data_IF_705954880587
#
_entry.id   IF_705954880587
#
_cell.length_a   1.000
_cell.length_b   1.000
_cell.length_c   1.000
_cell.angle_alpha   90.00
_cell.angle_beta   90.00
_cell.angle_gamma   90.00
#
_symmetry.space_group_name_H-M   'P 1'
#
loop_
_entity.id
_entity.type
_entity.pdbx_description
1 polymer ?
#
# COMPACT_ATOMS: atom_id res chain seq x y z
N UNK A 1 35.43 37.36 24.17
CA UNK A 1 34.83 36.21 24.53
C UNK A 1 34.00 35.29 24.61
N UNK A 2 33.08 36.15 25.80
CA UNK A 2 31.69 35.97 26.05
C UNK A 2 30.71 35.82 25.33
N UNK A 3 30.70 37.25 24.63
CA UNK A 3 29.98 37.48 23.40
C UNK A 3 29.83 36.71 22.18
N UNK A 4 30.93 35.79 22.14
CA UNK A 4 31.31 34.91 20.90
C UNK A 4 30.57 33.40 21.38
N UNK A 5 30.77 32.96 22.83
CA UNK A 5 30.45 31.58 23.29
C UNK A 5 28.92 31.89 23.56
N UNK A 6 27.94 33.07 23.87
CA UNK A 6 26.90 33.60 23.99
C UNK A 6 25.78 33.44 22.66
N UNK A 7 26.95 33.93 21.29
CA UNK A 7 25.74 34.54 20.04
C UNK A 7 26.39 32.44 19.74
N UNK A 8 27.40 32.04 19.90
CA UNK A 8 27.29 30.29 19.30
C UNK A 8 26.61 29.67 20.34
N UNK A 9 26.20 29.54 21.39
CA UNK A 9 25.30 28.53 21.97
C UNK A 9 23.87 29.37 21.89
N UNK A 10 23.39 30.50 22.05
CA UNK A 10 21.64 30.81 20.99
C UNK A 10 22.14 30.08 20.30
N UNK A 11 22.91 30.04 18.58
CA UNK A 11 22.63 29.51 17.95
C UNK A 11 22.63 28.06 17.91
N UNK A 12 23.07 27.38 18.79
CA UNK A 12 22.80 25.88 18.60
C UNK A 12 21.49 25.82 19.35
N UNK A 13 21.15 26.73 20.26
CA UNK A 13 19.80 26.50 20.77
C UNK A 13 18.32 26.56 19.82
N UNK A 14 18.64 27.53 18.81
CA UNK A 14 17.79 27.81 17.94
C UNK A 14 17.90 27.04 16.93
N UNK A 15 19.07 26.25 16.24
CA UNK A 15 18.95 25.10 15.43
C UNK A 15 18.08 24.13 16.13
N UNK A 16 18.50 23.62 17.58
CA UNK A 16 17.86 22.19 17.83
C UNK A 16 16.69 22.72 17.82
N UNK A 17 16.30 23.63 18.59
CA UNK A 17 14.71 24.19 18.32
C UNK A 17 13.66 24.37 16.85
N UNK A 18 14.69 24.16 15.58
CA UNK A 18 14.30 24.60 14.66
C UNK A 18 14.34 22.91 14.27
N UNK A 19 15.01 22.14 14.14
CA UNK A 19 14.58 20.75 14.06
C UNK A 19 13.60 20.07 14.73
N UNK A 20 13.22 20.46 16.04
CA UNK A 20 12.09 19.79 16.76
C UNK A 20 10.68 20.51 16.32
N UNK A 21 10.55 21.60 15.98
CA UNK A 21 9.48 22.21 15.16
C UNK A 21 9.06 21.87 13.96
N UNK A 22 9.91 22.49 12.92
CA UNK A 22 10.08 21.49 12.00
C UNK A 22 9.44 20.99 11.32
N UNK A 23 9.23 19.44 11.46
CA UNK A 23 8.58 18.40 11.35
C UNK A 23 6.95 19.13 11.94
N UNK A 24 6.62 19.52 12.70
CA UNK A 24 5.15 19.93 12.82
C UNK A 24 4.74 20.77 12.00
N UNK A 25 5.25 21.74 11.34
CA UNK A 25 5.18 22.53 9.73
C UNK A 25 5.22 22.21 8.50
N UNK A 26 6.13 21.09 8.06
CA UNK A 26 5.87 20.43 7.06
C UNK A 26 4.87 19.78 6.36
N UNK A 27 3.50 20.34 6.99
CA UNK A 27 2.54 19.97 6.56
C UNK A 27 1.66 19.96 5.24
N UNK A 28 2.64 20.14 4.15
CA UNK A 28 2.81 20.40 2.79
C UNK A 28 3.43 19.99 1.58
N UNK A 29 4.05 19.29 2.50
CA UNK A 29 5.45 18.68 1.08
C UNK A 29 5.62 17.17 1.76
N UNK A 30 5.50 16.26 0.30
CA UNK A 30 5.15 15.02 0.34
C UNK A 30 6.68 14.54 1.54
N UNK A 31 6.37 13.96 2.89
CA UNK A 31 7.08 12.95 2.52
C UNK A 31 6.41 12.05 1.56
N UNK A 32 7.64 11.49 0.36
CA UNK A 32 7.56 10.61 0.16
C UNK A 32 8.13 9.45 0.88
N UNK A 33 6.94 8.98 1.75
CA UNK A 33 7.48 7.63 2.10
C UNK A 33 7.71 6.80 0.53
N UNK A 34 8.85 5.50 0.66
CA UNK A 34 9.10 5.14 0.14
C UNK A 34 7.98 4.26 -0.72
N UNK A 35 7.65 4.75 -2.52
CA UNK A 35 6.25 4.30 -2.72
C UNK A 35 6.45 3.13 -3.23
N UNK A 36 7.47 2.14 -2.74
CA UNK A 36 7.96 0.18 -3.04
C UNK A 36 6.52 -0.29 -2.44
N UNK A 37 6.01 -0.10 -1.58
CA UNK A 37 5.05 -0.26 -0.97
C UNK A 37 3.49 0.31 -1.12
N UNK A 38 3.35 0.89 -1.51
CA UNK A 38 2.08 1.75 -1.50
C UNK A 38 1.34 1.07 -3.08
N UNK A 39 2.07 0.39 -3.95
CA UNK A 39 2.11 0.81 -5.29
C UNK A 39 0.92 -0.83 -5.26
N UNK A 40 1.16 -1.71 -4.36
CA UNK A 40 0.43 -2.64 -4.35
C UNK A 40 -1.31 -2.82 -4.14
N UNK A 41 -2.17 -2.56 -5.21
CA UNK A 41 -3.40 -2.96 -4.60
C UNK A 41 -3.77 -3.26 -3.75
N UNK A 42 -4.85 -2.14 -2.96
CA UNK A 42 -5.02 -2.62 -1.62
C UNK A 42 -5.98 -3.95 -1.14
N UNK A 43 -6.27 -4.50 -2.23
CA UNK A 43 -7.06 -6.02 -2.53
C UNK A 43 -5.85 -6.74 -1.92
N UNK A 44 -4.74 -6.84 -3.13
CA UNK A 44 -3.83 -7.59 -2.52
C UNK A 44 -3.00 -7.74 -1.48
N UNK A 45 -2.86 -6.80 -0.85
CA UNK A 45 -2.74 -6.55 0.56
C UNK A 45 -3.47 -7.76 1.47
N UNK A 46 -4.93 -7.72 1.32
CA UNK A 46 -5.73 -7.88 2.08
C UNK A 46 -5.70 -9.77 1.60
N UNK A 47 -5.61 -9.79 0.31
CA UNK A 47 -5.19 -11.49 0.44
C UNK A 47 -3.98 -12.25 0.54
N UNK A 48 -3.00 -11.01 0.65
CA UNK A 48 -1.86 -11.39 1.20
C UNK A 48 -1.96 -11.94 2.63
N UNK A 49 -2.57 -10.85 3.52
CA UNK A 49 -2.97 -10.92 5.12
C UNK A 49 -3.39 -12.54 5.19
N UNK A 50 -4.51 -12.66 4.52
CA UNK A 50 -5.46 -14.04 4.74
C UNK A 50 -4.51 -14.97 4.73
N UNK A 51 -3.85 -15.40 4.00
CA UNK A 51 -2.84 -15.72 3.26
C UNK A 51 -2.01 -16.57 4.43
N UNK A 52 -1.51 -15.44 4.67
CA UNK A 52 -0.61 -15.08 6.84
C UNK A 52 -1.13 -16.27 7.34
N UNK A 53 -2.48 -15.18 7.40
CA UNK A 53 -3.56 -15.98 8.59
C UNK A 53 -3.76 -17.37 8.60
N UNK A 54 -4.09 -17.51 7.48
CA UNK A 54 -3.92 -18.89 6.79
C UNK A 54 -2.86 -20.02 7.20
N UNK A 55 -1.90 -19.77 6.97
CA UNK A 55 -0.66 -20.42 7.86
C UNK A 55 -0.72 -20.28 8.91
N UNK A 56 -0.69 -18.91 9.74
CA UNK A 56 -1.04 -19.07 11.34
C UNK A 56 -1.87 -19.94 12.47
N UNK A 57 -2.82 -20.30 11.63
CA UNK A 57 -3.72 -20.86 11.69
C UNK A 57 -3.35 -22.45 11.61
N UNK A 58 -2.82 -23.09 10.95
CA UNK A 58 -2.04 -24.55 10.75
C UNK A 58 -1.14 -24.72 11.14
N UNK A 59 -0.17 -23.23 11.57
CA UNK A 59 0.88 -23.56 12.37
C UNK A 59 0.03 -23.37 13.69
N UNK A 60 -0.83 -23.60 14.18
CA UNK A 60 -1.67 -24.06 15.49
C UNK A 60 -0.97 -21.95 16.33
N UNK A 61 -0.94 -21.61 15.59
CA UNK A 61 -0.40 -20.02 17.05
C UNK A 61 -1.66 -19.32 17.41
N UNK A 62 -3.06 -19.47 16.53
CA UNK A 62 -4.25 -18.96 16.96
C UNK A 62 -5.21 -20.18 16.53
N UNK A 63 -6.16 -19.56 17.47
CA UNK A 63 -7.17 -20.58 17.57
C UNK A 63 -8.46 -20.43 16.58
N UNK A 64 -9.08 -21.46 16.19
CA UNK A 64 -10.33 -21.65 15.19
C UNK A 64 -10.97 -20.39 15.25
N UNK A 65 -11.75 -19.86 16.43
CA UNK A 65 -12.68 -18.76 16.34
C UNK A 65 -11.80 -17.45 16.14
N UNK A 66 -10.91 -17.65 16.66
CA UNK A 66 -9.87 -16.06 16.52
C UNK A 66 -9.97 -16.17 14.99
N UNK A 67 -9.45 -17.50 14.17
CA UNK A 67 -9.29 -17.26 13.04
C UNK A 67 -10.75 -16.91 11.96
N UNK A 68 -11.46 -17.86 12.60
CA UNK A 68 -12.77 -17.39 11.75
C UNK A 68 -13.58 -16.03 11.59
N UNK A 69 -13.00 -15.34 12.82
CA UNK A 69 -13.33 -13.99 13.25
C UNK A 69 -12.75 -13.22 12.47
N UNK A 70 -11.40 -13.22 12.13
CA UNK A 70 -10.28 -12.46 11.77
C UNK A 70 -10.54 -12.17 10.07
N UNK A 71 -11.11 -13.98 10.01
CA UNK A 71 -11.02 -14.21 8.14
C UNK A 71 -12.28 -13.28 7.54
N UNK A 72 -13.57 -13.38 8.80
CA UNK A 72 -14.29 -12.90 7.98
C UNK A 72 -14.67 -11.40 8.31
N UNK A 73 -13.57 -10.61 9.05
CA UNK A 73 -13.40 -9.54 9.10
C UNK A 73 -12.59 -8.92 7.74
N UNK A 74 -11.59 -9.39 7.16
CA UNK A 74 -10.83 -9.44 6.07
C UNK A 74 -11.80 -9.90 4.80
N UNK A 75 -12.94 -10.38 4.86
CA UNK A 75 -14.15 -9.98 3.71
C UNK A 75 -14.74 -9.58 3.63
N UNK A 76 -15.00 -8.84 4.77
CA UNK A 76 -15.42 -7.81 4.79
C UNK A 76 -15.29 -6.68 4.29
N UNK A 77 -13.96 -6.25 4.62
CA UNK A 77 -12.81 -5.39 4.39
C UNK A 77 -12.45 -5.26 2.73
N UNK A 78 -12.51 -6.55 2.09
CA UNK A 78 -12.35 -6.83 0.56
C UNK A 78 -13.66 -6.45 -0.07
N UNK A 79 -14.56 -6.30 0.15
CA UNK A 79 -15.61 -6.63 -0.36
C UNK A 79 -15.94 -5.07 -0.02
N UNK A 80 -15.46 -3.71 0.60
CA UNK A 80 -15.84 -2.58 0.60
C UNK A 80 -15.05 -2.09 -0.13
N UNK A 81 -13.97 -2.86 -0.55
CA UNK A 81 -12.52 -2.29 -1.16
C UNK A 81 -13.25 -2.30 -2.85
N UNK A 82 -13.69 -3.35 -3.18
CA UNK A 82 -14.50 -4.01 -4.22
C UNK A 82 -15.48 -3.14 -4.98
N UNK A 83 -16.61 -2.93 -4.11
CA UNK A 83 -17.05 -1.48 -4.18
C UNK A 83 -17.15 0.12 -4.15
N UNK A 84 -16.13 0.15 -3.86
CA UNK A 84 -15.63 1.22 -4.08
C UNK A 84 -15.09 1.35 -5.42
N UNK A 85 -14.25 0.52 -5.58
CA UNK A 85 -13.30 0.48 -7.21
C UNK A 85 -14.70 0.65 -8.02
N UNK A 86 -15.98 0.01 -7.73
CA UNK A 86 -16.88 0.42 -9.10
C UNK A 86 -17.64 1.61 -9.17
N UNK A 87 -17.34 2.79 -8.31
CA UNK A 87 -17.22 3.85 -8.54
C UNK A 87 -16.79 4.39 -9.74
N UNK A 88 -17.13 4.72 -10.73
CA UNK A 88 -16.36 5.82 -11.88
C UNK A 88 -15.66 6.48 -11.85
N UNK A 89 -14.22 6.22 -11.14
CA UNK A 89 -13.69 7.62 -11.45
C UNK A 89 -13.23 8.12 -12.61
N UNK A 90 -13.66 9.02 -12.78
CA UNK A 90 -13.97 10.00 -14.24
C UNK A 90 -12.35 10.05 -14.34
N UNK A 91 -11.89 9.55 -15.25
CA UNK A 91 -10.60 9.30 -15.91
C UNK A 91 -9.88 10.02 -16.53
N UNK A 92 -8.95 10.74 -16.18
CA UNK A 92 -7.91 11.46 -16.42
C UNK A 92 -6.90 10.85 -17.34
N UNK A 93 -6.66 10.45 -18.42
CA UNK A 93 -5.51 10.12 -18.93
C UNK A 93 -5.24 8.74 -18.63
N UNK A 94 -5.60 7.26 -19.58
CA UNK A 94 -5.06 6.42 -19.60
C UNK A 94 -5.55 5.76 -20.72
N UNK A 95 -5.11 5.97 -22.46
CA UNK A 95 -5.34 5.45 -23.24
C UNK A 95 -4.69 4.38 -23.80
N UNK A 96 -3.36 4.20 -23.29
CA UNK A 96 -2.20 3.27 -23.66
C UNK A 96 -2.54 1.82 -22.56
N UNK A 97 -2.73 1.64 -21.48
CA UNK A 97 -2.79 0.82 -20.89
C UNK A 97 -3.96 -0.18 -21.35
N UNK A 98 -4.90 -0.43 -22.05
CA UNK A 98 -5.65 -0.70 -22.59
C UNK A 98 -5.25 -1.98 -24.19
N UNK A 99 -4.43 -1.19 -24.75
CA UNK A 99 -4.32 -1.99 -25.60
C UNK A 99 -3.45 -3.34 -25.26
N UNK A 100 -2.14 -3.38 -24.44
CA UNK A 100 -1.55 -4.42 -24.31
C UNK A 100 -2.08 -5.01 -23.32
N UNK A 101 -3.63 -4.85 -22.70
CA UNK A 101 -4.44 -6.08 -21.93
C UNK A 101 -4.92 -6.49 -23.02
N UNK A 102 -5.22 -6.38 -24.47
CA UNK A 102 -6.11 -6.65 -25.49
C UNK A 102 -4.96 -7.80 -25.86
N UNK A 103 -4.07 -7.55 -25.98
CA UNK A 103 -2.90 -8.51 -26.66
C UNK A 103 -2.55 -9.84 -25.80
N UNK A 104 -2.29 -9.26 -24.54
CA UNK A 104 -2.33 -10.95 -23.18
C UNK A 104 -3.21 -11.36 -23.56
N UNK A 105 -4.53 -10.76 -23.70
CA UNK A 105 -5.66 -11.99 -23.56
C UNK A 105 -5.64 -12.39 -24.97
N UNK A 106 -5.21 -12.40 -25.93
CA UNK A 106 -5.29 -13.14 -27.21
C UNK A 106 -4.45 -14.28 -27.44
N UNK A 107 -3.23 -13.99 -26.75
CA UNK A 107 -1.92 -14.91 -26.67
C UNK A 107 -2.26 -16.06 -25.84
N UNK A 108 -3.00 -15.63 -24.60
CA UNK A 108 -3.59 -16.61 -23.92
C UNK A 108 -4.69 -17.52 -24.31
N UNK A 109 -5.86 -16.92 -25.23
CA UNK A 109 -6.57 -17.63 -25.69
C UNK A 109 -6.12 -18.60 -26.52
N UNK A 110 -5.12 -18.14 -27.38
CA UNK A 110 -4.41 -19.19 -28.70
C UNK A 110 -4.08 -20.19 -27.84
N UNK A 111 -3.10 -20.17 -26.88
CA UNK A 111 -2.44 -21.24 -25.92
C UNK A 111 -3.38 -22.26 -25.04
N UNK A 112 -4.75 -21.64 -25.16
CA UNK A 112 -5.58 -22.79 -24.16
C UNK A 112 -6.30 -23.30 -25.51
N UNK A 113 -6.47 -22.85 -26.80
CA UNK A 113 -6.87 -23.41 -28.04
C UNK A 113 -5.36 -24.79 -28.46
N UNK A 114 -4.37 -24.51 -28.46
CA UNK A 114 -3.30 -25.47 -28.60
C UNK A 114 -3.39 -26.42 -27.57
N UNK A 115 -3.27 -26.21 -26.23
CA UNK A 115 -3.13 -27.13 -25.27
C UNK A 115 -4.36 -28.11 -24.82
N UNK A 116 -5.62 -27.59 -25.65
CA UNK A 116 -6.87 -29.02 -25.94
C UNK A 116 -6.91 -29.58 -26.84
N UNK A 117 -5.72 -30.02 -27.94
CA UNK A 117 -5.57 -30.38 -29.10
C UNK A 117 -4.77 -31.74 -28.91
N UNK A 118 -4.07 -32.25 -27.54
CA UNK A 118 -3.49 -33.53 -27.24
C UNK A 118 -3.95 -34.77 -26.56
#
# INVERSE_FOLDING_TARGET
MDYVFLIAGSAVILTCFYFIISPFFSGTGELSESNTENDRPALELIYGAVNELEMDFLMKKINEEDFLHMKEHYQLLAADLMKTDRRPKKKAGQQDSHEEELEILQELQRLRKQKGRQ
#
